data_IF_752616830094
#
_entry.id   IF_752616830094
#
_cell.length_a   1.000
_cell.length_b   1.000
_cell.length_c   1.000
_cell.angle_alpha   90.00
_cell.angle_beta   90.00
_cell.angle_gamma   90.00
#
_symmetry.space_group_name_H-M   'P 1'
#
loop_
_entity.id
_entity.type
_entity.pdbx_description
1 polymer ?
#
# COMPACT_ATOMS: atom_id res chain seq x y z
N UNK A 1 -2.25 3.91 -1.47
CA UNK A 1 -2.66 4.50 0.17
C UNK A 1 -4.26 4.60 0.08
N UNK A 2 -4.94 4.48 1.21
CA UNK A 2 -6.74 4.41 1.21
C UNK A 2 -6.77 4.91 2.64
N UNK A 3 -7.73 6.15 2.49
CA UNK A 3 -7.80 6.78 4.06
C UNK A 3 -9.20 7.22 3.86
N UNK A 4 -9.83 7.23 5.61
CA UNK A 4 -10.97 7.65 5.48
C UNK A 4 -11.01 9.34 5.46
N UNK A 5 -10.78 9.75 6.17
CA UNK A 5 -10.18 11.30 6.04
C UNK A 5 -8.97 11.97 6.20
N UNK A 6 -8.92 13.26 5.40
CA UNK A 6 -7.04 13.94 5.02
C UNK A 6 -6.33 14.03 6.05
N UNK A 7 -7.48 13.74 7.46
CA UNK A 7 -6.37 14.31 8.94
C UNK A 7 -5.46 13.30 8.91
N UNK A 8 -4.07 13.58 9.39
CA UNK A 8 -2.87 13.09 9.54
C UNK A 8 -3.14 11.67 10.71
N UNK A 9 -4.00 11.69 11.52
CA UNK A 9 -4.28 10.59 12.31
C UNK A 9 -5.73 9.99 12.02
N UNK A 10 -6.33 10.38 10.37
CA UNK A 10 -6.99 9.14 9.98
C UNK A 10 -6.54 7.44 10.09
N UNK A 11 -7.61 6.74 10.30
CA UNK A 11 -7.95 5.48 10.07
C UNK A 11 -7.31 5.70 7.99
N UNK A 12 -6.92 4.52 7.91
CA UNK A 12 -6.10 3.92 6.63
C UNK A 12 -5.27 2.81 6.55
N UNK A 13 -4.60 3.03 5.25
CA UNK A 13 -4.47 1.36 5.22
C UNK A 13 -3.68 1.69 3.51
N UNK A 14 -2.22 1.28 3.75
CA UNK A 14 -1.22 1.22 2.51
C UNK A 14 -0.39 0.13 2.09
N UNK A 15 -0.39 -0.50 0.74
CA UNK A 15 0.74 -0.50 0.56
C UNK A 15 1.85 -0.04 -0.23
N UNK A 16 3.08 -0.05 0.44
CA UNK A 16 4.28 0.55 0.29
C UNK A 16 5.59 -0.41 0.14
N UNK A 17 6.61 0.36 -0.50
CA UNK A 17 8.01 -0.28 -0.23
C UNK A 17 9.48 0.72 -0.20
N UNK A 18 9.80 0.35 1.18
CA UNK A 18 11.02 1.21 1.01
C UNK A 18 12.13 1.04 0.82
N UNK A 19 13.11 1.35 0.22
CA UNK A 19 13.83 2.12 -0.46
C UNK A 19 15.38 0.79 -0.29
N UNK A 20 15.10 -0.16 0.68
CA UNK A 20 16.19 -1.20 1.37
C UNK A 20 15.16 -2.19 0.69
N UNK A 21 13.85 -2.25 0.10
CA UNK A 21 13.64 -3.66 -0.89
C UNK A 21 12.74 -4.09 -0.09
N UNK A 22 12.25 -3.79 0.90
CA UNK A 22 11.38 -4.34 2.14
C UNK A 22 9.89 -3.99 1.65
N UNK A 23 8.80 -4.64 1.31
CA UNK A 23 7.81 -4.29 0.81
C UNK A 23 6.06 -4.75 2.02
N UNK A 24 5.74 -3.66 2.46
CA UNK A 24 4.40 -3.92 3.34
C UNK A 24 3.11 -3.69 2.56
N UNK A 25 2.40 -4.15 3.76
CA UNK A 25 0.69 -3.41 3.91
C UNK A 25 1.02 -3.09 5.09
N UNK A 26 0.60 -2.09 5.14
CA UNK A 26 0.14 -1.25 6.56
C UNK A 26 -0.90 -0.23 7.05
N UNK A 27 -1.68 -0.29 7.96
CA UNK A 27 -2.55 0.10 8.68
C UNK A 27 -2.96 0.57 9.66
N UNK A 28 -3.57 1.83 10.23
CA UNK A 28 -4.33 2.44 10.88
C UNK A 28 -5.75 2.05 11.20
N UNK A 29 -6.17 1.00 12.06
CA UNK A 29 -7.94 0.43 12.42
C UNK A 29 -8.74 1.88 13.10
N UNK A 30 -8.01 2.62 13.58
CA UNK A 30 -8.70 3.57 14.26
C UNK A 30 -8.20 4.90 14.05
N UNK A 31 -9.29 6.05 14.02
CA UNK A 31 -8.32 7.44 14.19
C UNK A 31 -7.44 7.71 15.67
N UNK A 32 -6.18 8.20 15.26
CA UNK A 32 -5.46 8.33 16.84
C UNK A 32 -3.82 6.60 16.96
N UNK A 33 -4.95 5.72 16.59
CA UNK A 33 -4.34 4.76 16.51
C UNK A 33 -3.10 4.31 15.98
N UNK A 34 -2.38 3.06 16.76
CA UNK A 34 -1.28 2.44 16.37
C UNK A 34 -1.14 1.92 14.92
N UNK A 35 0.06 2.14 14.00
CA UNK A 35 0.05 1.42 12.72
C UNK A 35 0.27 -0.27 12.97
N UNK A 36 -0.47 -0.69 12.39
CA UNK A 36 0.01 -2.38 12.31
C UNK A 36 0.66 -2.27 11.07
N UNK A 37 1.58 -3.30 10.65
CA UNK A 37 2.06 -3.67 9.46
C UNK A 37 2.66 -5.54 9.31
N UNK A 38 2.38 -5.36 8.42
CA UNK A 38 2.57 -7.07 8.15
C UNK A 38 4.07 -6.67 6.06
N UNK A 39 5.35 -6.94 6.69
CA UNK A 39 6.25 -6.50 6.05
C UNK A 39 7.03 -8.00 5.71
N UNK A 40 7.51 -7.53 4.49
CA UNK A 40 7.86 -8.98 3.74
C UNK A 40 9.49 -8.18 3.22
N UNK A 41 10.38 -9.40 3.14
CA UNK A 41 11.58 -9.19 2.83
C UNK A 41 12.20 -10.88 2.19
N UNK A 42 12.73 -9.96 0.93
CA UNK A 42 13.62 -10.87 0.35
C UNK A 42 15.26 -11.71 1.17
N UNK A 43 16.00 -12.64 0.74
CA UNK A 43 16.74 -13.01 2.27
C UNK A 43 17.64 -13.10 0.69
N UNK A 44 19.36 -13.06 1.53
CA UNK A 44 20.50 -13.79 0.74
C UNK A 44 20.47 -12.48 -0.59
N UNK A 45 20.63 -13.05 -1.94
CA UNK A 45 21.40 -12.36 -3.11
C UNK A 45 20.19 -11.96 -3.65
N UNK A 46 19.06 -11.47 -3.47
CA UNK A 46 17.71 -10.99 -3.34
C UNK A 46 17.04 -9.68 -2.36
N UNK A 47 17.86 -9.60 -1.43
CA UNK A 47 17.91 -8.70 0.11
C UNK A 47 17.81 -7.39 -0.67
N UNK A 48 18.03 -6.78 -1.58
CA UNK A 48 17.61 -5.81 -2.44
C UNK A 48 16.82 -5.65 -3.81
N UNK A 49 16.00 -6.82 -3.66
CA UNK A 49 15.10 -6.83 -4.63
C UNK A 49 13.99 -5.68 -4.71
N UNK A 50 13.67 -5.01 -5.52
CA UNK A 50 12.90 -3.98 -5.65
C UNK A 50 11.49 -4.58 -6.40
N UNK A 51 10.26 -4.30 -6.35
CA UNK A 51 9.37 -4.74 -6.92
C UNK A 51 9.06 -3.85 -7.89
N UNK A 52 8.92 -3.91 -9.39
CA UNK A 52 8.51 -3.41 -10.33
C UNK A 52 7.21 -2.59 -10.24
N UNK A 53 5.97 -3.36 -9.50
CA UNK A 53 5.05 -3.11 -9.32
C UNK A 53 4.55 -3.38 -7.82
N UNK A 54 3.53 -2.56 -7.60
CA UNK A 54 3.11 -2.80 -6.24
C UNK A 54 1.50 -2.26 -6.27
N UNK A 55 0.60 -2.54 -5.85
CA UNK A 55 -0.84 -2.56 -5.44
C UNK A 55 -1.40 -2.48 -4.18
N UNK A 56 -2.82 -2.04 -4.16
CA UNK A 56 -3.74 -2.50 -2.93
C UNK A 56 -5.04 -2.74 -3.60
N UNK A 57 -5.72 -3.94 -3.62
CA UNK A 57 -6.91 -3.91 -4.05
C UNK A 57 -7.92 -3.81 -3.32
N UNK A 58 -8.61 -2.85 -2.95
CA UNK A 58 -10.14 -3.18 -1.96
C UNK A 58 -11.24 -4.23 -2.47
N UNK A 59 -11.71 -5.22 -1.79
CA UNK A 59 -13.07 -5.71 -1.88
C UNK A 59 -14.17 -6.07 -0.70
N UNK A 60 -14.87 -5.02 -0.42
CA UNK A 60 -15.27 -5.03 0.30
C UNK A 60 -15.03 -4.32 1.35
N UNK A 61 -14.70 -4.93 3.19
CA UNK A 61 -13.64 -4.85 4.12
C UNK A 61 -12.43 -5.64 3.79
N UNK A 62 -12.12 -6.20 2.70
CA UNK A 62 -11.24 -7.32 2.44
C UNK A 62 -9.80 -6.06 1.83
N UNK A 63 -8.64 -6.46 2.33
CA UNK A 63 -7.47 -5.29 1.73
C UNK A 63 -6.05 -5.93 1.27
N UNK A 64 -6.28 -6.46 0.06
CA UNK A 64 -4.79 -7.01 -0.65
C UNK A 64 -3.78 -6.38 -0.80
N UNK A 65 -2.73 -7.08 -0.45
CA UNK A 65 -1.16 -6.52 -1.12
C UNK A 65 -1.04 -7.12 -2.62
N UNK A 66 -0.67 -6.57 -3.29
CA UNK A 66 -0.57 -6.83 -4.73
C UNK A 66 1.16 -6.51 -5.32
N UNK A 67 1.50 -7.49 -5.57
CA UNK A 67 3.31 -7.27 -5.72
C UNK A 67 3.63 -7.95 -7.50
N UNK A 68 4.36 -7.42 -8.70
CA UNK A 68 4.81 -7.84 -9.15
C UNK A 68 6.47 -7.66 -9.39
N UNK A 69 7.26 -8.27 -9.20
CA UNK A 69 8.80 -8.29 -8.83
C UNK A 69 9.45 -8.22 -10.50
N UNK A 70 9.48 -8.91 -11.35
CA UNK A 70 10.00 -8.79 -12.81
C UNK A 70 9.07 -8.33 -14.20
N UNK A 71 8.14 -8.20 -13.71
CA UNK A 71 6.96 -7.42 -14.33
C UNK A 71 5.60 -8.62 -14.88
N UNK A 72 5.97 -9.64 -13.99
CA UNK A 72 4.58 -10.68 -14.56
C UNK A 72 2.88 -9.82 -14.01
N UNK A 73 2.31 -10.47 -14.09
CA UNK A 73 0.74 -9.92 -13.41
C UNK A 73 1.00 -9.75 -11.67
N UNK A 74 -0.02 -8.62 -11.88
CA UNK A 74 0.24 -8.72 -10.13
C UNK A 74 -0.35 -9.80 -9.12
N UNK A 75 0.27 -10.10 -8.34
CA UNK A 75 0.18 -11.58 -8.00
C UNK A 75 -0.10 -10.87 -6.07
N UNK A 76 -1.46 -11.91 -5.42
CA UNK A 76 -1.16 -11.15 -4.12
C UNK A 76 -0.03 -12.14 -3.33
N UNK A 77 0.38 -11.29 -2.23
CA UNK A 77 1.08 -11.22 -1.53
C UNK A 77 1.17 -10.91 -0.21
N UNK A 78 0.99 -12.06 0.68
CA UNK A 78 0.50 -12.43 2.02
C UNK A 78 -1.25 -12.38 2.07
N UNK A 79 -1.68 -12.67 3.47
CA UNK A 79 -3.03 -12.78 3.26
C UNK A 79 -3.84 -11.02 3.26
N UNK A 80 -4.79 -11.28 3.31
CA UNK A 80 -5.84 -9.70 3.14
C UNK A 80 -5.97 -9.48 4.70
N UNK A 81 -6.04 -7.76 4.66
CA UNK A 81 -6.35 -7.43 6.03
C UNK A 81 -7.67 -7.08 5.81
N UNK A 82 -8.69 -7.42 6.83
CA UNK A 82 -9.96 -7.48 7.49
C UNK A 82 -9.60 -5.82 7.76
N UNK A 83 -10.38 -4.23 7.10
CA UNK A 83 -10.73 -3.12 7.22
C UNK A 83 -11.63 -2.71 7.39
N UNK A 84 -13.11 -1.82 7.93
CA UNK A 84 -14.09 -1.14 7.64
C UNK A 84 -13.51 0.25 7.12
N UNK A 85 -14.44 0.34 5.86
CA UNK A 85 -14.24 1.75 5.91
C UNK A 85 -15.65 2.42 5.68
N UNK A 86 -16.22 3.57 5.96
CA UNK A 86 -17.35 4.11 5.72
C UNK A 86 -17.44 4.87 4.23
N UNK A 87 -18.05 4.58 3.52
CA UNK A 87 -17.72 5.49 2.10
C UNK A 87 -18.63 7.13 2.73
N UNK A 88 -18.20 8.60 1.93
CA UNK A 88 -16.98 7.88 0.60
C UNK A 88 -15.10 8.38 1.76
N UNK A 89 -14.22 7.70 0.55
CA UNK A 89 -13.18 7.45 1.03
C UNK A 89 -12.30 8.07 0.14
N UNK A 90 -10.52 8.21 0.80
CA UNK A 90 -9.95 8.88 0.11
C UNK A 90 -8.87 7.69 -0.66
N UNK A 91 -8.39 7.56 -1.68
CA UNK A 91 -7.46 7.05 -2.39
C UNK A 91 -6.69 7.81 -3.00
N UNK A 92 -5.07 7.26 -2.77
CA UNK A 92 -4.05 8.30 -3.36
C UNK A 92 -2.72 7.42 -3.42
N UNK A 93 -1.66 8.54 -3.74
CA UNK A 93 0.10 8.41 -4.00
C UNK A 93 0.46 8.50 -2.85
N UNK A 94 1.27 8.40 -1.84
CA UNK A 94 2.25 9.07 -0.57
C UNK A 94 3.39 8.90 -1.45
N UNK A 95 4.33 9.45 -0.51
CA UNK A 95 6.27 9.22 -0.71
C UNK A 95 6.36 10.09 0.97
N UNK A 96 7.47 9.72 1.32
CA UNK A 96 7.80 9.97 2.64
C UNK A 96 9.40 9.26 3.03
N UNK A 97 10.27 10.78 2.76
CA UNK A 97 11.79 9.96 3.11
C UNK A 97 11.81 9.63 4.63
N UNK A 98 12.33 8.61 5.06
CA UNK A 98 12.75 7.96 6.37
C UNK A 98 13.91 8.72 7.21
N UNK A 99 14.38 9.33 6.87
CA UNK A 99 15.22 10.68 7.19
C UNK A 99 14.82 11.82 7.42
N UNK A 100 14.80 12.14 8.11
CA UNK A 100 13.89 14.03 8.69
C UNK A 100 14.96 14.99 8.14
N UNK A 101 16.02 14.67 7.98
CA UNK A 101 17.37 15.66 7.36
C UNK A 101 17.80 15.73 5.90
N UNK A 102 17.35 14.60 5.23
CA UNK A 102 17.18 13.74 3.79
C UNK A 102 16.45 14.18 2.60
N UNK A 103 16.69 14.52 1.58
CA UNK A 103 16.13 15.09 0.35
C UNK A 103 15.83 13.49 -0.35
N UNK A 104 14.69 12.98 -0.29
CA UNK A 104 14.71 11.84 -1.60
C UNK A 104 13.59 11.93 -2.53
N UNK A 105 13.98 11.34 -3.58
CA UNK A 105 12.98 12.06 -4.89
C UNK A 105 12.36 10.66 -5.11
N UNK A 106 10.84 10.36 -5.42
CA UNK A 106 10.38 9.06 -5.57
C UNK A 106 9.76 9.35 -7.34
N UNK A 107 9.95 8.44 -8.12
CA UNK A 107 9.46 8.74 -9.44
C UNK A 107 8.20 7.62 -9.57
N UNK A 108 6.86 8.15 -9.66
CA UNK A 108 5.42 7.18 -9.72
C UNK A 108 5.35 7.47 -10.76
N UNK A 109 4.80 6.26 -12.00
CA UNK A 109 4.45 6.18 -13.44
C UNK A 109 4.07 5.20 -13.54
N UNK A 110 3.09 5.26 -14.54
CA UNK A 110 2.34 4.01 -15.02
C UNK A 110 1.38 3.58 -14.39
N UNK A 111 0.51 4.80 -13.85
CA UNK A 111 -0.13 4.50 -12.27
C UNK A 111 -1.75 3.91 -12.57
N UNK A 112 -2.38 2.77 -12.05
CA UNK A 112 -3.69 2.58 -12.32
C UNK A 112 -4.63 2.45 -11.36
N UNK A 113 -5.48 3.31 -11.71
CA UNK A 113 -6.94 2.95 -10.63
C UNK A 113 -7.60 2.55 -11.42
N UNK A 114 -8.77 0.85 -11.11
CA UNK A 114 -9.45 0.68 -11.43
C UNK A 114 -10.67 0.75 -10.17
N UNK A 115 -12.39 0.89 -10.54
CA UNK A 115 -13.26 0.87 -10.02
C UNK A 115 -14.74 -0.29 -10.33
N UNK A 116 -13.85 -1.32 -10.65
CA UNK A 116 -14.83 -2.77 -11.08
C UNK A 116 -16.45 -2.57 -10.26
N UNK A 117 -16.91 -1.72 -8.84
CA UNK A 117 -17.97 -1.54 -8.25
C UNK A 117 -18.95 -0.85 -9.08
N UNK A 118 -18.44 0.19 -9.94
CA UNK A 118 -18.80 0.72 -10.25
C UNK A 118 -19.68 0.27 -11.57
N UNK A 119 -19.50 -1.10 -12.04
CA UNK A 119 -19.92 -1.58 -13.49
C UNK A 119 -20.79 -2.71 -13.23
N UNK A 120 -21.25 -3.07 -12.28
CA UNK A 120 -22.53 -4.10 -11.07
C UNK A 120 -23.63 -3.01 -11.85
N UNK A 121 -24.35 -2.42 -12.45
CA UNK A 121 -25.62 -1.99 -12.97
C UNK A 121 -26.47 -2.93 -12.75
#
# INVERSE_FOLDING_TARGET
MIRQTLDDDSQQIMAGQHGTGMIHIAWRATRGGQMKDAEYRFGGTLAKLQARRIGIEKHGDSFTLLVSIEGEPLHQFGPPIQLHFDGPFYAGIGFCSHLPTTLDTGVISNVMLENAAGQAR
#
